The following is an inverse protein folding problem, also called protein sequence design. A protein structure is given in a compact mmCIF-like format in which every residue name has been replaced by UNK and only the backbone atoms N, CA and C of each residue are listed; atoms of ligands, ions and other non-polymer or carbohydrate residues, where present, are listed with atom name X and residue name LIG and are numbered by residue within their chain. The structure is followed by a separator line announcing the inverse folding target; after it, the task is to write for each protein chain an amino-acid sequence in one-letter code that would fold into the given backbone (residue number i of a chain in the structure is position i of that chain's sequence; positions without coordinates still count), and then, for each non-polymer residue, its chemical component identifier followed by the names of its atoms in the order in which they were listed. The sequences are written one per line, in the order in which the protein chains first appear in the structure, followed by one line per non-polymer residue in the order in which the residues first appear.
data_IF_482209386453
#
_entry.id   IF_482209386453
#
_cell.length_a   1.000
_cell.length_b   1.000
_cell.length_c   1.000
_cell.angle_alpha   90.00
_cell.angle_beta   90.00
_cell.angle_gamma   90.00
#
_symmetry.space_group_name_H-M   'P 1'
#
loop_
_entity.id
_entity.type
_entity.pdbx_description
1 polymer ?
#
# COMPACT_ATOMS: atom_id res chain seq x y z
N UNK A 1 2.34 2.48 14.44
CA UNK A 1 1.59 2.04 13.36
C UNK A 1 1.19 3.32 13.06
N UNK A 2 0.84 4.20 11.83
CA UNK A 2 -0.41 5.24 11.98
C UNK A 2 0.01 5.30 10.26
N UNK A 3 -1.44 5.53 9.58
CA UNK A 3 -1.46 5.77 8.12
C UNK A 3 -1.35 7.51 8.11
N UNK A 4 -0.27 7.86 7.29
CA UNK A 4 -0.16 9.43 7.60
C UNK A 4 -0.94 10.02 6.65
N UNK A 5 -1.04 9.58 5.19
CA UNK A 5 -1.42 9.61 3.68
C UNK A 5 -1.84 8.02 2.92
N UNK A 6 -3.19 8.26 2.14
CA UNK A 6 -3.27 7.62 0.86
C UNK A 6 -3.82 8.58 -0.68
N UNK A 7 -3.15 8.03 -1.33
CA UNK A 7 -3.65 8.78 -2.53
C UNK A 7 -3.32 7.67 -3.73
N UNK A 8 -4.50 8.16 -4.40
CA UNK A 8 -4.23 7.57 -6.01
C UNK A 8 -4.44 7.99 -7.16
N UNK A 9 -3.73 7.83 -8.57
CA UNK A 9 -3.05 8.54 -9.16
C UNK A 9 -3.90 7.82 -10.66
N UNK A 10 -4.67 8.42 -11.15
CA UNK A 10 -5.13 7.14 -12.42
C UNK A 10 -4.01 7.47 -13.47
N UNK A 11 -4.17 6.35 -13.91
CA UNK A 11 -3.24 5.43 -15.31
C UNK A 11 -3.47 5.98 -16.57
N UNK A 12 -3.69 6.63 -17.47
CA UNK A 12 -3.97 7.45 -18.29
C UNK A 12 -4.23 6.26 -19.05
N UNK A 13 -5.26 5.35 -20.45
CA UNK A 13 -5.39 4.84 -20.91
C UNK A 13 -6.07 3.31 -20.16
N UNK A 14 -6.21 3.32 -19.27
CA UNK A 14 -6.41 1.88 -18.35
C UNK A 14 -7.25 1.93 -17.25
N UNK A 15 -7.63 1.14 -16.98
CA UNK A 15 -8.99 1.51 -15.56
C UNK A 15 -7.91 1.20 -14.23
N UNK A 16 -6.73 1.42 -14.13
CA UNK A 16 -6.36 1.27 -13.60
C UNK A 16 -5.44 2.33 -12.79
N UNK A 17 -5.34 2.84 -11.17
CA UNK A 17 -4.77 3.56 -10.49
C UNK A 17 -3.35 3.41 -9.90
N UNK A 18 -2.30 3.93 -9.71
CA UNK A 18 -1.05 4.21 -8.97
C UNK A 18 -1.81 4.38 -7.59
N UNK A 19 -1.73 3.33 -6.89
CA UNK A 19 -1.98 3.67 -5.11
C UNK A 19 -0.65 4.02 -4.30
N UNK A 20 -0.70 5.15 -3.31
CA UNK A 20 0.46 5.14 -2.63
C UNK A 20 -0.15 5.43 -1.41
N UNK A 21 0.74 4.92 -0.72
CA UNK A 21 0.51 4.79 0.97
C UNK A 21 1.61 5.03 1.59
N UNK A 22 1.51 6.09 2.86
CA UNK A 22 2.26 6.36 3.59
C UNK A 22 2.29 6.25 4.52
N UNK A 23 2.89 5.75 5.64
CA UNK A 23 2.77 4.72 6.51
C UNK A 23 3.80 5.23 7.77
N UNK A 24 3.77 6.19 8.84
CA UNK A 24 4.23 6.39 10.19
C UNK A 24 4.53 5.99 11.19
N UNK A 25 5.60 6.25 12.29
CA UNK A 25 5.70 5.19 13.55
C UNK A 25 5.56 3.60 12.94
N UNK A 26 6.29 3.13 12.31
CA UNK A 26 6.40 1.86 12.01
C UNK A 26 7.68 1.12 12.90
N UNK A 27 7.22 0.53 13.74
CA UNK A 27 8.43 0.75 14.37
C UNK A 27 9.28 -1.33 14.11
N UNK A 28 8.38 -1.57 13.16
CA UNK A 28 9.33 -2.98 12.57
C UNK A 28 8.83 -2.92 10.75
N UNK A 29 10.47 -3.33 10.13
CA UNK A 29 10.15 -3.14 8.73
C UNK A 29 9.28 -4.49 8.09
N UNK A 30 9.90 -5.47 8.99
CA UNK A 30 9.21 -7.12 8.66
C UNK A 30 7.99 -7.31 8.87
N UNK A 31 7.36 -6.40 10.36
CA UNK A 31 5.90 -6.60 10.15
C UNK A 31 5.36 -6.26 9.68
N UNK A 32 5.65 -4.88 9.14
CA UNK A 32 4.89 -4.31 8.07
C UNK A 32 5.00 -4.98 6.60
N UNK A 33 5.80 -5.57 6.25
CA UNK A 33 5.97 -5.80 5.17
C UNK A 33 5.40 -7.50 4.52
N UNK A 34 5.34 -8.14 6.15
CA UNK A 34 4.39 -9.08 6.05
C UNK A 34 2.49 -9.09 6.38
N UNK A 35 2.72 -8.06 6.97
CA UNK A 35 1.29 -7.55 6.51
C UNK A 35 0.69 -7.20 5.45
N UNK A 36 1.34 -6.22 4.50
CA UNK A 36 1.28 -5.65 3.21
C UNK A 36 1.50 -6.63 2.11
N UNK A 37 2.18 -7.78 1.98
CA UNK A 37 2.36 -9.44 1.69
C UNK A 37 0.81 -10.00 1.90
N UNK A 38 0.42 -10.16 3.24
CA UNK A 38 -0.80 -10.96 3.18
C UNK A 38 -2.40 -9.92 2.86
N UNK A 39 -2.13 -9.22 2.45
CA UNK A 39 -3.09 -8.10 2.66
C UNK A 39 -3.34 -7.97 0.72
N UNK A 40 -2.03 -7.85 0.63
CA UNK A 40 -2.36 -7.50 -1.24
C UNK A 40 -1.24 -8.71 -2.16
N UNK A 41 -0.90 -9.54 -1.81
CA UNK A 41 0.14 -10.44 -2.70
C UNK A 41 1.20 -9.98 -2.47
N UNK A 42 2.34 -10.99 -3.17
CA UNK A 42 3.30 -10.60 -2.72
C UNK A 42 4.16 -10.50 -3.86
N UNK A 43 5.16 -9.15 -3.99
CA UNK A 43 5.71 -8.19 -4.66
C UNK A 43 5.94 -8.96 -5.93
N UNK A 44 6.10 -8.13 -7.13
CA UNK A 44 6.71 -9.20 -8.45
C UNK A 44 6.12 -10.27 -8.80
N UNK A 45 5.07 -11.30 -8.13
CA UNK A 45 4.53 -12.36 -8.49
C UNK A 45 2.97 -11.77 -8.73
N UNK A 46 2.07 -11.77 -7.86
CA UNK A 46 0.85 -11.29 -7.74
C UNK A 46 0.87 -9.56 -7.89
N UNK A 47 1.45 -9.00 -7.70
CA UNK A 47 1.10 -7.43 -8.32
C UNK A 47 2.36 -6.61 -8.78
N UNK A 48 3.19 -5.37 -8.31
CA UNK A 48 3.55 -4.67 -8.87
C UNK A 48 4.23 -3.59 -7.95
N UNK A 49 3.82 -4.02 -5.96
CA UNK A 49 4.12 -3.63 -5.13
C UNK A 49 5.68 -3.19 -4.77
N UNK A 50 5.93 -2.10 -4.10
CA UNK A 50 7.15 -1.30 -3.91
C UNK A 50 7.24 -0.83 -2.55
N UNK A 51 7.99 -1.10 -1.84
CA UNK A 51 8.21 -0.68 -0.21
C UNK A 51 9.33 0.34 -0.08
N UNK A 52 9.16 1.39 0.12
CA UNK A 52 10.53 2.31 0.46
C UNK A 52 10.22 2.76 1.81
N UNK A 53 11.60 2.89 2.63
CA UNK A 53 11.46 3.14 4.49
C UNK A 53 12.54 4.25 4.34
N UNK A 54 11.96 5.30 4.87
CA UNK A 54 13.06 6.26 5.56
C UNK A 54 12.68 6.53 6.92
N UNK A 55 13.80 6.00 7.89
CA UNK A 55 13.69 6.08 9.14
C UNK A 55 12.50 5.32 9.96
N UNK A 56 11.38 5.60 10.51
CA UNK A 56 10.14 5.20 10.70
C UNK A 56 8.79 5.34 10.15
N UNK A 57 8.94 6.05 8.75
CA UNK A 57 8.06 6.34 7.72
C UNK A 57 8.60 5.26 6.38
N UNK A 58 7.60 4.53 6.11
CA UNK A 58 7.32 3.64 5.09
C UNK A 58 6.41 4.14 3.95
N UNK A 59 6.75 4.54 2.62
CA UNK A 59 6.06 4.56 1.59
C UNK A 59 6.09 3.45 0.64
N UNK A 60 4.57 2.80 0.42
CA UNK A 60 4.01 1.34 -0.25
C UNK A 60 3.57 2.16 -1.26
N UNK A 61 3.91 1.50 -2.65
CA UNK A 61 3.29 2.20 -3.87
C UNK A 61 2.76 0.73 -4.41
N UNK A 62 1.70 0.77 -5.25
CA UNK A 62 1.16 -0.58 -6.41
C UNK A 62 0.44 0.06 -7.19
N UNK A 63 0.25 -0.68 -8.36
CA UNK A 63 -1.41 -0.29 -9.42
C UNK A 63 -2.14 -1.82 -9.03
N UNK A 64 -3.12 -0.80 -9.15
CA UNK A 64 -4.66 -1.77 -8.93
C UNK A 64 -5.86 -0.98 -9.74
N UNK A 65 -6.93 -1.86 -10.27
CA UNK A 65 -8.31 -1.37 -10.91
C UNK A 65 -8.93 -0.65 -9.79
N UNK A 66 -9.74 0.33 -10.68
CA UNK A 66 -9.93 1.61 -10.12
C UNK A 66 -11.34 0.88 -9.29
N UNK A 67 -11.89 -0.20 -9.49
CA UNK A 67 -13.17 -0.50 -8.77
C UNK A 67 -12.31 -1.18 -7.36
N UNK A 68 -11.45 -1.46 -7.07
CA UNK A 68 -10.48 -2.35 -5.97
C UNK A 68 -10.26 -1.39 -5.10
N UNK A 69 -10.15 0.14 -5.22
CA UNK A 69 -9.98 1.17 -4.35
C UNK A 69 -10.43 0.79 -3.15
N UNK A 70 -11.87 1.25 -2.57
CA UNK A 70 -12.50 1.04 -1.44
C UNK A 70 -11.96 -0.29 -0.71
N UNK A 71 -11.94 -1.32 -1.24
CA UNK A 71 -12.12 -2.47 -0.54
C UNK A 71 -10.80 -2.16 -0.09
N UNK A 72 -9.40 -2.30 -1.01
CA UNK A 72 -8.04 -2.63 -0.62
C UNK A 72 -7.51 -1.55 0.62
N UNK A 73 -8.13 0.02 0.18
CA UNK A 73 -7.95 1.02 1.85
C UNK A 73 -9.01 0.48 2.62
N UNK A 74 -9.97 0.18 2.72
CA UNK A 74 -10.54 -0.57 4.04
C UNK A 74 -9.83 -1.76 4.90
N UNK A 75 -9.23 -2.50 3.73
CA UNK A 75 -8.53 -3.44 4.60
C UNK A 75 -7.11 -2.97 5.36
N UNK A 76 -6.34 -2.10 4.42
CA UNK A 76 -5.05 -1.95 4.97
C UNK A 76 -5.71 -0.65 6.07
N UNK A 77 -6.47 0.10 6.40
CA UNK A 77 -7.09 1.00 7.17
C UNK A 77 -7.58 -0.02 8.82
N UNK A 78 -8.58 -1.07 8.21
CA UNK A 78 -8.33 -2.13 9.36
C UNK A 78 -6.98 -2.91 9.87
N UNK A 79 -6.12 -3.00 8.91
CA UNK A 79 -5.15 -3.76 9.40
C UNK A 79 -3.70 -2.59 10.45
N UNK A 80 -4.15 -1.37 10.05
CA UNK A 80 -2.62 -0.63 10.69
C UNK A 80 -3.21 0.06 12.21
N UNK A 81 -4.49 0.54 11.78
CA UNK A 81 -5.50 0.25 13.52
C UNK A 81 -5.71 -0.31 14.71
#
# INVERSE_FOLDING_TARGET
MNIKSISHEPIEGTDNVLTTVIINQVSSQCILARLMIDLLGKPGIDNDMEMMGTGDTWTIIWTQPIAMIEKTQGLIVKAIN
#
